data_IF_882412002315
#
_entry.id   IF_882412002315
#
_cell.length_a   1.000
_cell.length_b   1.000
_cell.length_c   1.000
_cell.angle_alpha   90.00
_cell.angle_beta   90.00
_cell.angle_gamma   90.00
#
_symmetry.space_group_name_H-M   'P 1'
#
loop_
_entity.id
_entity.type
_entity.pdbx_description
1 polymer ?
#
# COMPACT_ATOMS: atom_id res chain seq x y z
N UNK A 1 24.10 -7.42 3.89
CA UNK A 1 22.67 -8.09 4.04
C UNK A 1 21.95 -9.06 3.66
N UNK A 2 21.91 -9.91 4.43
CA UNK A 2 21.08 -11.20 3.72
C UNK A 2 19.51 -11.02 2.68
N UNK A 3 19.07 -11.01 1.90
CA UNK A 3 17.88 -10.71 1.09
C UNK A 3 17.13 -11.23 2.29
N UNK A 4 15.87 -10.73 2.61
CA UNK A 4 14.47 -11.18 3.17
C UNK A 4 13.41 -11.84 2.23
N UNK A 5 13.68 -11.50 1.03
CA UNK A 5 12.55 -11.99 0.13
C UNK A 5 13.15 -13.03 -0.47
N UNK A 6 12.01 -13.78 -0.81
CA UNK A 6 12.04 -15.24 -1.96
C UNK A 6 11.23 -15.27 -2.76
N UNK A 7 11.67 -15.87 -4.09
CA UNK A 7 11.19 -16.07 -5.01
C UNK A 7 10.13 -17.18 -4.95
N UNK A 8 9.18 -16.86 -4.43
CA UNK A 8 8.14 -17.71 -4.31
C UNK A 8 7.01 -17.87 -5.66
N UNK A 9 6.26 -18.90 -6.05
CA UNK A 9 5.40 -19.07 -7.35
C UNK A 9 4.21 -17.73 -6.93
N UNK A 10 3.61 -17.54 -8.24
CA UNK A 10 2.33 -17.07 -8.16
C UNK A 10 1.03 -17.70 -7.85
N UNK A 11 0.37 -17.67 -7.04
CA UNK A 11 -1.18 -17.89 -6.78
C UNK A 11 -2.62 -17.11 -7.05
N UNK A 12 -3.18 -17.62 -8.00
CA UNK A 12 -4.31 -16.75 -8.63
C UNK A 12 -5.33 -16.58 -7.53
N UNK A 13 -5.77 -15.81 -6.84
CA UNK A 13 -7.14 -15.77 -6.10
C UNK A 13 -8.51 -15.80 -6.35
N UNK A 14 -8.52 -14.39 -7.88
CA UNK A 14 -9.06 -14.73 -8.70
C UNK A 14 -8.45 -14.37 -9.87
N UNK A 15 -9.16 -14.28 -10.96
CA UNK A 15 -9.18 -13.29 -12.56
C UNK A 15 -7.90 -12.22 -12.44
N UNK A 16 -6.87 -11.85 -12.25
CA UNK A 16 -6.03 -10.85 -12.60
C UNK A 16 -5.72 -10.50 -10.76
N UNK A 17 -6.13 -11.05 -9.59
CA UNK A 17 -5.39 -10.96 -8.44
C UNK A 17 -4.42 -12.07 -8.41
N UNK A 18 -3.12 -12.02 -7.99
CA UNK A 18 -2.58 -13.14 -7.50
C UNK A 18 -2.18 -12.70 -6.56
N UNK A 19 -1.12 -13.47 -5.34
CA UNK A 19 0.01 -13.41 -4.43
C UNK A 19 0.96 -14.55 -4.18
N UNK A 20 1.73 -13.86 -3.53
CA UNK A 20 2.86 -14.58 -3.38
C UNK A 20 2.62 -14.60 -1.57
N UNK A 21 2.93 -16.06 -1.45
CA UNK A 21 3.05 -16.16 0.23
C UNK A 21 4.09 -16.66 0.57
N UNK A 22 4.33 -15.74 1.86
CA UNK A 22 5.84 -15.84 2.31
C UNK A 22 6.71 -15.31 1.88
N UNK A 23 6.90 -14.23 0.91
CA UNK A 23 7.42 -13.55 -0.15
C UNK A 23 8.43 -12.52 0.41
N UNK A 24 7.96 -12.08 1.60
CA UNK A 24 9.60 -11.90 2.51
C UNK A 24 9.45 -11.93 4.07
N UNK A 25 10.43 -12.29 4.57
CA UNK A 25 10.47 -12.42 5.92
C UNK A 25 10.21 -11.14 6.49
N UNK A 26 9.23 -10.97 7.97
CA UNK A 26 8.99 -10.20 8.68
C UNK A 26 9.59 -10.32 10.02
N UNK A 27 10.93 -9.70 10.15
CA UNK A 27 11.90 -10.13 11.23
C UNK A 27 10.69 -9.58 12.58
N UNK A 28 10.99 -9.92 13.45
CA UNK A 28 10.70 -10.00 15.01
C UNK A 28 10.93 -8.46 15.45
N UNK A 29 9.25 -7.98 16.10
CA UNK A 29 9.62 -6.82 16.57
C UNK A 29 9.69 -5.35 15.15
N UNK A 30 9.94 -5.59 14.00
CA UNK A 30 10.04 -4.75 13.56
C UNK A 30 8.44 -3.89 13.29
N UNK A 31 7.43 -4.52 12.84
CA UNK A 31 6.26 -3.97 13.30
C UNK A 31 6.07 -2.95 14.35
N UNK A 32 6.28 -3.26 15.34
CA UNK A 32 6.22 -2.80 16.78
C UNK A 32 7.31 -1.54 16.37
N UNK A 33 7.77 -1.05 16.11
CA UNK A 33 8.96 -0.79 15.70
C UNK A 33 8.64 0.37 14.75
N UNK A 34 8.16 -0.05 13.59
CA UNK A 34 7.62 0.68 12.73
C UNK A 34 6.51 1.50 13.19
N UNK A 35 5.16 0.65 14.07
CA UNK A 35 4.02 1.39 14.37
C UNK A 35 4.23 2.80 15.63
N UNK A 36 5.87 2.12 16.37
CA UNK A 36 5.91 3.59 17.26
C UNK A 36 6.23 4.87 16.90
N UNK A 37 7.19 4.87 15.30
CA UNK A 37 7.25 5.54 14.65
C UNK A 37 6.22 6.16 14.21
N UNK A 38 4.94 5.80 13.51
CA UNK A 38 3.89 6.00 13.20
C UNK A 38 3.06 6.50 14.20
N UNK A 39 3.06 6.35 15.11
CA UNK A 39 2.16 6.76 16.02
C UNK A 39 3.16 8.14 16.66
N UNK A 40 4.84 8.55 16.00
CA UNK A 40 5.19 9.63 17.19
C UNK A 40 4.97 10.54 16.08
N UNK A 41 4.90 10.63 14.74
CA UNK A 41 4.34 10.94 13.65
C UNK A 41 3.23 11.62 13.54
N UNK A 42 2.22 10.96 14.22
CA UNK A 42 0.73 11.17 14.21
C UNK A 42 1.05 12.28 15.68
N UNK A 43 1.58 11.93 16.50
CA UNK A 43 1.19 13.07 17.48
C UNK A 43 2.02 14.29 17.44
N UNK A 44 3.31 14.07 16.29
CA UNK A 44 3.40 15.65 15.93
C UNK A 44 2.60 15.80 15.16
N UNK A 45 2.35 15.84 14.05
CA UNK A 45 1.23 16.10 13.36
C UNK A 45 -0.13 16.41 13.78
N UNK A 46 -0.57 16.33 14.66
CA UNK A 46 -1.75 16.60 15.27
C UNK A 46 -1.36 17.81 16.39
N UNK A 47 0.08 17.91 16.73
CA UNK A 47 0.49 19.24 17.44
C UNK A 47 0.75 20.67 16.57
N UNK A 48 1.39 20.15 15.83
CA UNK A 48 1.30 21.07 14.39
C UNK A 48 0.35 21.73 13.96
N UNK A 49 -0.38 20.98 13.63
CA UNK A 49 -1.89 21.11 12.33
C UNK A 49 -3.49 21.31 13.67
N UNK A 50 -2.85 21.18 15.06
CA UNK A 50 -4.11 21.71 15.93
C UNK A 50 -4.01 23.56 16.02
N UNK A 51 -2.93 24.19 15.24
CA UNK A 51 -2.41 25.50 15.05
C UNK A 51 -3.18 25.54 13.48
N UNK A 52 -3.69 24.86 12.80
CA UNK A 52 -3.64 25.27 11.67
C UNK A 52 -4.65 25.31 10.71
N UNK A 53 -5.74 24.14 11.34
CA UNK A 53 -6.76 23.62 10.06
C UNK A 53 -7.57 21.92 10.66
N UNK A 54 -8.95 22.87 11.25
CA UNK A 54 -9.60 21.47 12.15
C UNK A 54 -10.02 20.41 10.55
N UNK A 55 -9.92 20.98 9.30
CA UNK A 55 -10.84 20.19 8.58
C UNK A 55 -9.59 18.83 8.10
N UNK A 56 -8.37 18.73 8.34
CA UNK A 56 -7.70 17.98 8.37
C UNK A 56 -7.57 17.12 9.46
N UNK A 57 -8.00 17.62 10.52
CA UNK A 57 -8.24 16.98 11.64
C UNK A 57 -9.29 15.84 11.51
N UNK A 58 -9.97 16.29 10.80
CA UNK A 58 -11.29 15.08 10.69
C UNK A 58 -10.95 13.81 9.37
N UNK A 59 -10.19 14.33 8.84
CA UNK A 59 -9.57 13.72 7.53
C UNK A 59 -8.53 12.40 8.29
N UNK A 60 -7.54 12.71 8.68
CA UNK A 60 -7.01 11.44 9.22
C UNK A 60 -7.69 10.37 10.60
N UNK A 61 -8.67 10.98 11.21
CA UNK A 61 -9.51 10.77 12.18
C UNK A 61 -10.64 9.60 11.91
N UNK A 62 -11.37 9.72 10.54
CA UNK A 62 -12.42 8.94 10.20
C UNK A 62 -11.82 7.53 9.81
N UNK A 63 -12.74 6.62 10.17
CA UNK A 63 -13.38 5.02 10.05
C UNK A 63 -11.99 4.48 8.97
N UNK A 64 -11.19 5.38 8.34
CA UNK A 64 -10.15 4.37 7.43
C UNK A 64 -8.60 3.85 8.36
N UNK A 65 -7.73 3.40 7.67
CA UNK A 65 -6.03 3.24 7.87
C UNK A 65 -5.33 4.38 8.25
N UNK A 66 -4.77 4.43 8.94
CA UNK A 66 -3.55 5.80 9.12
C UNK A 66 -2.81 5.19 7.94
N UNK A 67 -2.33 6.15 7.28
CA UNK A 67 -1.46 6.48 6.22
C UNK A 67 -0.30 6.94 6.10
N UNK A 68 1.00 6.28 6.19
CA UNK A 68 2.16 6.97 6.43
C UNK A 68 3.04 6.69 5.57
N UNK A 69 3.55 8.02 5.09
CA UNK A 69 4.66 7.87 4.00
C UNK A 69 6.24 7.36 4.18
N UNK A 70 6.66 5.54 4.50
CA UNK A 70 7.73 5.66 4.86
C UNK A 70 9.19 6.18 3.97
N UNK A 71 8.83 6.82 2.90
CA UNK A 71 9.85 7.23 2.19
C UNK A 71 10.64 8.71 2.48
N UNK A 72 9.70 9.44 3.30
CA UNK A 72 10.01 10.59 4.01
C UNK A 72 9.96 10.81 5.47
N UNK A 73 9.46 9.99 5.99
CA UNK A 73 8.60 9.92 7.18
C UNK A 73 9.51 8.63 8.35
N UNK A 74 10.04 7.59 8.13
CA UNK A 74 10.63 6.73 8.51
C UNK A 74 12.27 7.25 9.12
N UNK A 75 12.38 7.49 10.29
CA UNK A 75 13.96 7.95 10.92
C UNK A 75 14.81 6.85 11.15
N UNK A 76 14.40 5.71 11.55
CA UNK A 76 15.66 4.40 12.06
C UNK A 76 16.26 4.04 10.28
N UNK A 77 17.44 3.91 11.32
CA UNK A 77 18.21 3.02 10.26
C UNK A 77 17.11 1.74 10.12
N UNK A 78 16.86 0.97 10.73
CA UNK A 78 16.13 -0.51 10.82
C UNK A 78 14.72 0.34 10.01
N UNK A 79 14.02 0.88 10.30
CA UNK A 79 12.71 0.73 9.48
C UNK A 79 12.73 1.09 7.84
N UNK A 80 14.15 1.80 7.71
CA UNK A 80 14.38 2.48 6.13
C UNK A 80 14.84 1.15 5.59
N UNK A 81 15.72 0.11 6.32
CA UNK A 81 16.73 -0.62 5.71
C UNK A 81 14.78 -1.85 5.20
N UNK A 82 14.31 -1.87 6.34
CA UNK A 82 13.23 -2.88 6.03
C UNK A 82 12.56 -2.24 5.24
N UNK A 83 12.39 -1.11 4.81
CA UNK A 83 10.89 -0.64 3.74
C UNK A 83 12.09 -0.80 2.26
N UNK A 84 13.39 -0.71 2.38
CA UNK A 84 14.06 -1.18 0.96
C UNK A 84 14.09 -2.39 0.81
N UNK A 85 13.96 -3.34 1.57
CA UNK A 85 13.84 -5.00 1.46
C UNK A 85 12.21 -5.08 0.72
N UNK A 86 11.76 -4.25 1.13
CA UNK A 86 9.89 -4.45 0.88
C UNK A 86 9.61 -3.83 -0.88
N UNK A 87 10.73 -2.47 -1.29
CA UNK A 87 10.22 -2.28 -2.75
C UNK A 87 10.81 -3.21 -3.34
N UNK A 88 12.42 -3.93 -3.20
CA UNK A 88 13.07 -4.94 -3.99
C UNK A 88 12.03 -6.22 -4.17
N UNK A 89 11.30 -6.69 -3.08
CA UNK A 89 10.35 -7.53 -3.09
C UNK A 89 9.55 -7.32 -3.72
N UNK A 90 8.89 -6.15 -3.86
CA UNK A 90 7.64 -6.01 -4.64
C UNK A 90 8.01 -5.43 -6.33
N UNK A 91 9.07 -4.81 -7.11
CA UNK A 91 9.76 -4.70 -7.68
C UNK A 91 9.66 -6.43 -8.32
N UNK A 92 10.34 -7.50 -7.41
CA UNK A 92 10.02 -8.73 -8.17
C UNK A 92 9.01 -9.17 -8.54
N UNK A 93 7.72 -8.84 -7.46
CA UNK A 93 6.40 -9.77 -7.66
C UNK A 93 5.95 -8.46 -9.00
N UNK A 94 5.90 -7.21 -9.00
CA UNK A 94 5.53 -6.77 -10.22
C UNK A 94 6.21 -7.93 -11.68
N UNK A 95 7.40 -7.70 -11.72
CA UNK A 95 7.87 -8.37 -12.69
C UNK A 95 7.39 -9.85 -13.25
N UNK A 96 7.09 -10.55 -11.99
CA UNK A 96 6.47 -11.90 -12.38
C UNK A 96 5.01 -11.43 -13.17
N UNK A 97 4.22 -10.60 -12.39
CA UNK A 97 2.96 -10.75 -12.53
C UNK A 97 2.94 -10.18 -14.25
N UNK A 98 3.75 -9.31 -14.63
CA UNK A 98 3.94 -8.71 -15.57
C UNK A 98 4.51 -10.04 -16.85
N UNK A 99 5.12 -11.17 -16.17
CA UNK A 99 5.27 -12.00 -16.99
C UNK A 99 3.75 -13.06 -17.05
N UNK A 100 2.89 -12.82 -16.20
CA UNK A 100 1.74 -13.67 -16.37
C UNK A 100 0.32 -12.83 -16.98
N UNK A 101 1.13 -10.95 -17.03
CA UNK A 101 0.04 -10.33 -17.89
C UNK A 101 1.04 -9.52 -18.67
N UNK A 102 1.36 -9.89 -20.03
CA UNK A 102 2.30 -8.92 -20.67
C UNK A 102 2.30 -7.39 -21.31
N UNK A 103 0.78 -7.74 -21.67
CA UNK A 103 0.17 -6.32 -21.63
C UNK A 103 0.12 -5.20 -20.64
N UNK A 104 0.06 -6.07 -19.19
CA UNK A 104 0.47 -4.89 -17.98
C UNK A 104 1.54 -4.44 -17.87
N UNK A 105 2.94 -4.92 -18.50
CA UNK A 105 3.66 -4.00 -19.01
C UNK A 105 3.95 -3.19 -19.12
N UNK A 106 3.24 -2.66 -20.76
CA UNK A 106 3.05 -1.74 -21.67
C UNK A 106 2.37 -0.56 -20.74
N UNK A 107 1.69 -1.02 -20.11
CA UNK A 107 0.37 -0.06 -19.76
C UNK A 107 1.03 0.64 -18.23
N UNK A 108 2.34 0.11 -17.57
CA UNK A 108 2.91 0.79 -16.41
C UNK A 108 4.38 1.20 -16.48
N UNK A 109 4.47 2.56 -16.22
CA UNK A 109 5.48 3.22 -15.86
C UNK A 109 5.80 4.08 -14.58
N UNK A 110 5.43 3.86 -13.87
CA UNK A 110 5.43 4.46 -12.34
C UNK A 110 4.69 4.05 -11.37
N UNK A 111 5.37 4.26 -10.74
CA UNK A 111 4.95 3.88 -8.89
C UNK A 111 5.00 5.27 -8.01
N UNK A 112 3.80 5.10 -7.53
CA UNK A 112 3.12 6.31 -7.25
C UNK A 112 3.62 6.46 -5.21
N UNK A 113 3.79 7.28 -4.51
CA UNK A 113 4.11 6.83 -3.13
C UNK A 113 4.31 6.10 -2.69
N UNK A 114 4.82 5.24 -1.71
CA UNK A 114 4.86 4.79 -0.54
C UNK A 114 3.61 4.62 0.45
N UNK A 115 2.78 3.91 1.30
CA UNK A 115 1.91 4.05 2.06
C UNK A 115 2.80 2.56 2.84
N UNK A 116 2.62 3.27 3.99
CA UNK A 116 2.51 1.84 5.60
C UNK A 116 1.59 2.72 5.83
N UNK A 117 0.31 1.02 5.84
CA UNK A 117 -0.62 1.54 6.14
C UNK A 117 -1.06 0.54 7.84
N UNK A 118 -1.59 1.15 8.32
CA UNK A 118 -2.13 0.70 9.22
C UNK A 118 -3.69 1.35 10.06
N UNK A 119 -4.07 -0.01 10.71
CA UNK A 119 -5.54 -0.57 11.40
C UNK A 119 -5.51 -0.87 12.60
N UNK A 120 -6.51 0.15 12.92
CA UNK A 120 -6.87 -0.16 14.74
C UNK A 120 -8.58 -0.60 14.70
N UNK A 121 -8.86 -1.48 15.61
CA UNK A 121 -10.39 -1.73 15.47
C UNK A 121 -11.15 -0.33 16.24
N UNK A 122 -12.18 0.01 15.61
CA UNK A 122 -12.99 -0.77 15.11
C UNK A 122 -13.31 -0.80 12.96
N UNK A 123 -12.05 -0.33 13.25
CA UNK A 123 -11.88 0.55 11.45
C UNK A 123 -11.41 -0.72 10.37
N UNK A 124 -12.07 -0.29 9.13
CA UNK A 124 -12.21 -1.02 8.07
C UNK A 124 -12.21 -0.08 6.50
N UNK A 125 -12.30 -0.52 5.72
CA UNK A 125 -12.48 0.02 4.19
C UNK A 125 -13.71 -0.66 3.07
N UNK A 126 -14.26 1.03 3.39
CA UNK A 126 -15.49 0.63 2.67
C UNK A 126 -15.41 0.26 0.66
N UNK A 127 -16.15 -0.19 0.26
CA UNK A 127 -15.87 -0.61 -1.01
C UNK A 127 -15.82 0.23 -2.15
N UNK A 128 -14.95 0.47 -2.88
CA UNK A 128 -14.14 1.14 -3.33
C UNK A 128 -13.27 0.49 -4.66
N UNK A 129 -13.02 1.26 -5.96
CA UNK A 129 -11.93 1.22 -6.47
C UNK A 129 -10.75 1.94 -6.33
N UNK A 130 -9.54 1.09 -6.77
CA UNK A 130 -8.54 2.52 -6.49
C UNK A 130 -7.93 3.20 -7.55
N UNK A 131 -8.61 3.02 -8.79
CA UNK A 131 -8.62 4.06 -9.85
C UNK A 131 -9.94 4.99 -9.73
N UNK A 132 -10.26 5.51 -8.80
CA UNK A 132 -11.50 6.30 -8.60
C UNK A 132 -10.66 7.78 -8.81
N UNK A 133 -11.47 9.08 -9.34
CA UNK A 133 -11.37 10.34 -9.19
C UNK A 133 -11.50 10.69 -7.70
N UNK A 134 -10.97 11.46 -7.28
CA UNK A 134 -11.17 11.85 -5.96
C UNK A 134 -11.69 13.29 -6.16
N UNK A 135 -12.65 14.23 -5.75
CA UNK A 135 -13.01 15.37 -6.22
C UNK A 135 -12.40 16.02 -4.90
N UNK A 136 -11.68 16.99 -5.20
CA UNK A 136 -11.04 17.80 -4.24
C UNK A 136 -12.17 18.98 -3.80
N UNK A 137 -12.20 19.27 -2.66
CA UNK A 137 -13.54 19.53 -2.20
C UNK A 137 -13.49 21.22 -2.02
N UNK A 138 -12.10 21.58 -2.31
CA UNK A 138 -11.31 23.08 -1.71
C UNK A 138 -11.83 23.84 -3.28
N UNK A 139 -11.05 22.94 -4.26
CA UNK A 139 -10.82 23.20 -5.66
C UNK A 139 -12.72 23.11 -6.64
N UNK A 140 -12.86 22.15 -6.25
CA UNK A 140 -14.30 21.37 -7.05
C UNK A 140 -13.67 20.65 -8.24
N UNK A 141 -12.25 20.45 -8.27
CA UNK A 141 -11.59 19.95 -9.48
C UNK A 141 -11.26 18.46 -9.17
N UNK A 142 -11.85 17.77 -9.99
CA UNK A 142 -11.31 16.01 -10.26
C UNK A 142 -9.77 16.10 -9.99
N UNK A 143 -9.34 15.51 -9.18
CA UNK A 143 -7.70 14.75 -9.38
C UNK A 143 -7.63 13.34 -10.05
N UNK A 144 -6.93 13.60 -11.07
CA UNK A 144 -7.26 12.62 -12.21
C UNK A 144 -5.91 11.55 -11.92
N UNK A 145 -5.19 11.47 -11.00
CA UNK A 145 -4.07 10.99 -10.69
C UNK A 145 -4.32 9.47 -10.25
N UNK A 146 -5.31 9.27 -9.92
CA UNK A 146 -5.94 7.92 -9.12
C UNK A 146 -6.19 7.23 -10.95
N UNK A 147 -6.76 7.91 -11.58
CA UNK A 147 -7.31 7.22 -13.02
C UNK A 147 -6.01 6.47 -13.51
N UNK A 148 -5.28 7.18 -13.41
CA UNK A 148 -3.43 5.98 -13.69
C UNK A 148 -2.75 5.15 -13.64
N UNK A 149 -3.96 4.63 -12.70
CA UNK A 149 -3.54 3.17 -11.50
C UNK A 149 -4.03 2.47 -12.48
N UNK A 150 -3.12 1.30 -12.62
CA UNK A 150 -3.27 -0.07 -13.30
C UNK A 150 -3.54 -1.20 -12.39
N UNK A 151 -2.80 -1.20 -11.54
CA UNK A 151 -2.58 -2.11 -10.57
C UNK A 151 -2.47 -1.81 -9.04
N UNK A 152 -2.79 -2.25 -8.11
CA UNK A 152 -2.27 -1.94 -6.20
C UNK A 152 -1.62 -3.09 -6.18
N UNK A 153 0.06 -2.93 -5.21
CA UNK A 153 0.27 -3.82 -4.65
C UNK A 153 0.60 -3.59 -3.39
N UNK A 154 0.03 -4.60 -2.67
CA UNK A 154 -0.20 -5.00 -0.92
C UNK A 154 0.80 -5.35 -0.55
N UNK A 155 1.49 -5.50 0.45
CA UNK A 155 2.35 -6.05 1.50
C UNK A 155 2.00 -6.51 2.64
N UNK A 156 1.45 -7.24 2.79
CA UNK A 156 1.03 -7.78 4.36
C UNK A 156 1.90 -8.71 5.27
N UNK A 157 2.08 -7.91 6.26
CA UNK A 157 3.42 -7.71 7.58
C UNK A 157 2.63 -8.45 8.30
N UNK A 158 1.38 -8.64 8.62
CA UNK A 158 1.00 -9.62 9.99
C UNK A 158 -0.06 -10.36 9.92
N UNK A 159 -0.50 -11.15 10.69
CA UNK A 159 -1.99 -12.15 10.17
C UNK A 159 -2.55 -12.18 11.97
N UNK A 160 -1.92 -11.98 12.83
CA UNK A 160 -2.56 -11.90 13.99
C UNK A 160 -3.02 -11.47 14.73
N UNK A 161 -4.26 -10.64 13.43
CA UNK A 161 -5.43 -9.99 14.03
C UNK A 161 -6.49 -10.83 13.57
N UNK A 162 -7.95 -10.72 14.24
CA UNK A 162 -9.12 -11.20 14.00
C UNK A 162 -9.95 -9.93 13.13
N UNK A 163 -10.38 -10.59 12.29
CA UNK A 163 -11.14 -9.38 10.74
C UNK A 163 -10.35 -8.98 9.77
N UNK A 164 -10.55 -7.72 9.30
CA UNK A 164 -9.65 -7.40 8.09
C UNK A 164 -9.07 -8.04 6.99
N UNK A 165 -9.81 -8.90 6.84
CA UNK A 165 -9.61 -9.45 5.29
C UNK A 165 -10.41 -9.06 4.27
N UNK A 166 -9.77 -9.28 3.28
CA UNK A 166 -10.34 -8.22 2.00
C UNK A 166 -11.28 -9.32 1.30
N UNK A 167 -12.19 -8.24 0.85
CA UNK A 167 -13.10 -9.07 0.06
C UNK A 167 -13.30 -8.23 -1.07
N UNK A 168 -14.28 -8.94 -2.45
CA UNK A 168 -14.66 -8.32 -3.68
C UNK A 168 -16.09 -7.88 -3.72
N UNK A 169 -16.64 -6.68 -4.16
CA UNK A 169 -17.58 -6.54 -4.62
C UNK A 169 -18.41 -7.84 -5.74
N UNK A 170 -17.90 -7.61 -6.40
CA UNK A 170 -18.44 -8.51 -7.61
C UNK A 170 -17.92 -10.17 -7.74
N UNK A 171 -16.94 -10.25 -6.86
CA UNK A 171 -16.80 -11.88 -6.90
C UNK A 171 -17.56 -12.71 -5.58
N UNK A 172 -18.19 -13.72 -5.87
CA UNK A 172 -18.56 -14.37 -5.02
C UNK A 172 -17.57 -15.05 -4.42
N UNK A 173 -16.46 -15.29 -3.68
CA UNK A 173 -15.50 -15.43 -3.23
C UNK A 173 -15.16 -15.50 -1.38
N UNK A 174 -15.18 -16.57 -0.89
CA UNK A 174 -14.91 -16.27 0.80
C UNK A 174 -13.58 -14.62 0.88
N UNK A 175 -13.94 -14.14 1.69
CA UNK A 175 -13.12 -13.12 2.16
C UNK A 175 -11.08 -13.31 2.46
N UNK A 176 -10.85 -12.78 1.48
CA UNK A 176 -8.74 -13.17 1.51
C UNK A 176 -8.76 -12.45 2.71
N UNK A 177 -7.85 -13.68 3.42
CA UNK A 177 -7.10 -13.43 4.82
C UNK A 177 -5.99 -13.56 4.73
N UNK A 178 -4.77 -12.36 3.87
CA UNK A 178 -3.34 -12.94 4.28
C UNK A 178 -2.65 -13.52 5.00
N UNK A 179 -1.73 -13.97 5.39
CA UNK A 179 -0.35 -14.32 5.89
C UNK A 179 0.46 -12.94 6.05
N UNK A 180 1.33 -13.27 7.55
CA UNK A 180 2.70 -12.34 7.20
C UNK A 180 3.62 -12.54 6.32
N UNK A 181 3.87 -11.61 5.29
CA UNK A 181 4.95 -11.62 4.27
C UNK A 181 4.09 -11.72 2.93
N UNK A 182 3.15 -11.92 2.94
CA UNK A 182 2.21 -11.87 1.66
C UNK A 182 2.53 -10.35 0.94
N UNK A 183 2.70 -10.81 -0.91
CA UNK A 183 2.77 -9.80 -1.51
C UNK A 183 1.28 -10.42 -2.23
N UNK A 184 0.17 -8.82 -2.42
CA UNK A 184 -0.79 -9.23 -3.33
C UNK A 184 -0.99 -8.24 -4.57
N UNK A 185 -1.40 -8.74 -5.69
CA UNK A 185 -1.34 -7.35 -6.76
C UNK A 185 -2.73 -7.75 -7.30
N UNK A 186 -3.42 -6.86 -7.38
CA UNK A 186 -4.52 -6.75 -7.73
C UNK A 186 -4.75 -5.21 -8.56
N UNK A 187 -5.67 -5.60 -10.13
CA UNK A 187 -6.19 -4.52 -10.96
C UNK A 187 -6.99 -3.61 -10.08
N UNK A 188 -6.85 -2.07 -10.26
CA UNK A 188 -7.54 -0.70 -9.72
C UNK A 188 -8.85 -0.70 -10.31
N UNK A 189 -9.05 -1.30 -11.34
CA UNK A 189 -10.51 -0.51 -11.85
C UNK A 189 -11.82 -1.24 -11.27
N UNK A 190 -12.67 -0.73 -11.58
CA UNK A 190 -14.16 -1.09 -10.74
C UNK A 190 -14.53 -2.31 -10.74
N UNK A 191 -13.88 -3.58 -11.63
CA UNK A 191 -14.67 -4.24 -11.55
C UNK A 191 -13.97 -5.55 -10.16
N UNK A 192 -12.68 -4.79 -10.23
CA UNK A 192 -12.22 -5.17 -8.78
C UNK A 192 -12.29 -4.40 -7.50
N UNK A 193 -13.00 -3.72 -7.39
CA UNK A 193 -13.77 -3.07 -6.11
C UNK A 193 -14.13 -4.01 -5.43
N UNK A 194 -13.10 -3.44 -4.12
CA UNK A 194 -13.05 -4.20 -2.43
C UNK A 194 -13.20 -3.38 -1.47
N UNK A 195 -13.14 -4.46 -0.51
CA UNK A 195 -13.36 -3.66 1.09
C UNK A 195 -12.85 -4.27 1.64
N UNK A 196 -12.75 -4.08 3.05
CA UNK A 196 -12.19 -5.14 4.53
C UNK A 196 -13.22 -5.09 5.22
N UNK A 197 -13.47 -6.57 5.36
CA UNK A 197 -13.90 -6.83 7.08
C UNK A 197 -13.82 -5.82 8.19
N UNK A 198 -14.99 -5.40 8.92
CA UNK A 198 -14.19 -4.85 9.81
C UNK A 198 -13.04 -5.70 10.94
N UNK A 199 -12.02 -4.94 11.34
CA UNK A 199 -11.01 -5.24 12.29
C UNK A 199 -11.34 -5.05 13.33
N UNK A 200 -11.66 -7.07 14.00
CA UNK A 200 -12.48 -6.78 15.48
C UNK A 200 -10.99 -6.71 16.41
N UNK A 201 -10.11 -7.41 16.05
CA UNK A 201 -8.94 -7.47 17.34
C UNK A 201 -7.39 -7.34 16.60
N UNK A 202 -6.39 -6.94 17.58
CA UNK A 202 -5.19 -6.65 16.91
C UNK A 202 -5.05 -5.23 15.92
N UNK A 203 -3.49 -5.07 15.55
CA UNK A 203 -3.77 -3.80 14.55
C UNK A 203 -3.14 -5.05 13.29
N UNK A 204 -3.68 -4.25 12.06
CA UNK A 204 -3.01 -4.66 11.31
C UNK A 204 -2.30 -3.93 10.74
N UNK A 205 -1.06 -4.21 9.75
CA UNK A 205 0.24 -3.59 8.96
C UNK A 205 0.30 -4.68 7.61
N UNK A 206 0.42 -2.83 6.91
CA UNK A 206 0.80 -3.26 5.28
C UNK A 206 1.66 -2.53 4.83
N UNK A 207 2.42 -2.64 3.75
CA UNK A 207 2.56 -1.37 2.59
C UNK A 207 1.50 -1.69 1.48
N UNK A 208 1.78 -0.40 0.92
CA UNK A 208 0.16 -0.06 -0.32
C UNK A 208 1.55 0.65 -1.13
N UNK A 209 1.23 0.14 -2.55
CA UNK A 209 2.39 0.79 -3.71
C UNK A 209 1.07 1.24 -4.69
N UNK A 210 0.63 2.15 -5.29
CA UNK A 210 -0.18 1.70 -6.72
C UNK A 210 0.99 2.19 -7.85
N UNK A 211 1.05 1.25 -8.86
CA UNK A 211 1.55 1.24 -10.17
C UNK A 211 0.98 1.84 -11.13
N UNK A 212 1.46 2.80 -11.86
CA UNK A 212 0.52 3.51 -12.67
C UNK A 212 1.00 4.09 -13.90
N UNK A 213 0.47 4.27 -15.28
CA UNK A 213 0.65 4.84 -16.16
C UNK A 213 0.71 6.26 -16.35
N UNK A 214 1.95 7.04 -16.41
CA UNK A 214 2.12 8.10 -16.42
C UNK A 214 2.04 8.99 -17.40
N UNK A 215 1.74 10.05 -17.95
CA UNK A 215 2.14 10.60 -19.22
C UNK A 215 2.35 12.12 -18.53
N UNK A 216 3.50 12.68 -19.19
CA UNK A 216 4.31 14.08 -19.10
C UNK A 216 3.85 14.89 -17.65
N UNK A 217 3.93 14.36 -16.51
CA UNK A 217 4.00 14.91 -14.82
C UNK A 217 5.36 14.90 -14.72
N UNK A 218 5.79 15.84 -13.86
CA UNK A 218 7.37 16.15 -13.74
C UNK A 218 7.34 14.69 -12.10
N UNK A 219 8.48 14.21 -12.23
CA UNK A 219 8.55 12.87 -11.41
C UNK A 219 8.65 13.67 -9.64
N UNK A 220 8.65 15.10 -10.13
CA UNK A 220 9.24 15.05 -8.66
C UNK A 220 7.52 15.75 -7.70
N UNK A 221 6.43 15.63 -8.16
CA UNK A 221 5.17 15.91 -7.84
C UNK A 221 4.79 15.03 -7.48
N UNK A 222 4.58 13.37 -8.14
CA UNK A 222 3.31 12.26 -8.14
C UNK A 222 4.37 11.10 -7.77
N UNK A 223 5.60 10.66 -7.30
CA UNK A 223 6.40 9.72 -7.11
C UNK A 223 7.85 9.39 -7.77
N UNK A 224 7.79 8.27 -8.20
CA UNK A 224 9.64 7.77 -8.63
C UNK A 224 9.15 6.51 -9.99
N UNK A 225 9.70 6.85 -10.85
CA UNK A 225 10.11 5.22 -11.69
C UNK A 225 11.09 4.19 -10.45
N UNK A 226 10.54 3.07 -11.11
CA UNK A 226 11.22 1.91 -10.02
C UNK A 226 12.69 2.03 -10.33
N UNK A 227 12.98 2.98 -11.56
CA UNK A 227 14.93 2.95 -11.36
C UNK A 227 14.76 4.17 -10.47
N UNK A 228 14.67 5.30 -10.01
CA UNK A 228 14.69 6.47 -9.97
C UNK A 228 14.34 5.47 -8.11
N UNK A 229 13.89 4.83 -7.50
CA UNK A 229 13.68 4.14 -6.34
C UNK A 229 14.93 3.36 -6.15
N UNK A 230 15.21 2.71 -7.01
CA UNK A 230 16.75 1.17 -7.10
C UNK A 230 17.94 2.62 -6.52
N UNK A 231 18.01 3.63 -7.76
CA UNK A 231 19.33 4.96 -7.71
C UNK A 231 18.70 5.68 -6.54
N UNK A 232 17.94 6.11 -6.23
CA UNK A 232 17.43 6.95 -4.28
C UNK A 232 18.54 5.90 -3.11
N UNK A 233 17.62 4.50 -3.58
CA UNK A 233 18.32 3.95 -2.20
C UNK A 233 19.65 2.79 -2.43
N UNK A 234 20.25 2.90 -3.30
CA UNK A 234 21.77 2.29 -3.74
C UNK A 234 22.91 3.67 -3.13
N UNK A 235 22.16 4.65 -3.13
CA UNK A 235 23.20 6.00 -2.43
C UNK A 235 23.07 6.32 -0.73
#
# INVERSE_FOLDING_TARGET
>A
MSNLWVKGEAKEYMPGVHYWENSIEVPNGIIEHMNKEVDDWKINITQDMAEENEIYKQGIFHNGPIRFNPEFNFKTEESITYFKQIVLNTMDKVAQYCELYPDAKLEINWMEPWQYITYTPPKNMTYHSDNHSVRNQQTGKHDLGPYLRRFTVLTYLNDDYKGGALKYRYFDLPPFKPKAGTVLIQPSNYMWSHATTPLLNGRKAAFLVAVSSHYDVSSEEYGATPEDIIRRELR
#
